data_IF_231775166520
#
_entry.id   IF_231775166520
#
_cell.length_a   1.000
_cell.length_b   1.000
_cell.length_c   1.000
_cell.angle_alpha   90.00
_cell.angle_beta   90.00
_cell.angle_gamma   90.00
#
_symmetry.space_group_name_H-M   'P 1'
#
loop_
_entity.id
_entity.type
_entity.pdbx_description
1 polymer ?
#
# COMPACT_ATOMS: atom_id res chain seq x y z
N UNK A 1 -3.99 -19.51 -17.42
CA UNK A 1 -2.41 -19.58 -17.98
C UNK A 1 -1.58 -20.11 -17.19
N UNK A 2 -1.04 -21.13 -17.50
CA UNK A 2 0.42 -21.87 -16.95
C UNK A 2 1.87 -21.38 -17.32
N UNK A 3 2.41 -20.52 -16.63
CA UNK A 3 3.82 -20.43 -17.26
C UNK A 3 4.67 -20.16 -15.97
N UNK A 4 5.90 -20.73 -16.21
CA UNK A 4 7.06 -20.91 -15.14
C UNK A 4 7.45 -19.40 -15.52
N UNK A 5 8.08 -18.94 -14.56
CA UNK A 5 8.91 -17.94 -14.24
C UNK A 5 9.81 -17.95 -12.95
N UNK A 6 10.95 -17.22 -13.27
CA UNK A 6 12.41 -17.13 -12.10
C UNK A 6 11.64 -15.91 -11.27
N UNK A 7 11.86 -16.14 -9.62
CA UNK A 7 11.38 -15.37 -8.69
C UNK A 7 12.37 -15.60 -7.84
N UNK A 8 12.90 -14.74 -7.03
CA UNK A 8 13.74 -14.49 -5.98
C UNK A 8 13.39 -15.72 -4.96
N UNK A 9 13.79 -16.62 -4.22
CA UNK A 9 13.01 -17.23 -3.22
C UNK A 9 12.94 -16.55 -2.05
N UNK A 10 13.64 -15.52 -1.65
CA UNK A 10 13.50 -14.34 0.14
C UNK A 10 12.50 -13.58 -0.55
N UNK A 11 12.15 -12.87 -1.74
CA UNK A 11 11.04 -12.12 -1.84
C UNK A 11 9.33 -13.07 -1.94
N UNK A 12 9.55 -14.04 -2.26
CA UNK A 12 8.31 -14.99 -2.34
C UNK A 12 7.93 -15.11 -1.08
N UNK A 13 8.64 -15.80 -0.05
CA UNK A 13 9.03 -16.12 1.41
C UNK A 13 8.47 -14.93 2.02
N UNK A 14 8.85 -13.04 1.75
CA UNK A 14 8.36 -12.23 1.89
C UNK A 14 7.20 -12.07 2.05
N UNK A 15 6.85 -11.71 0.67
CA UNK A 15 5.46 -11.58 -0.07
C UNK A 15 4.27 -12.88 0.30
N UNK A 16 4.87 -14.00 0.86
CA UNK A 16 3.87 -14.69 1.27
C UNK A 16 3.43 -14.71 2.88
N UNK A 17 4.61 -14.28 3.48
CA UNK A 17 4.61 -14.31 5.21
C UNK A 17 3.61 -12.58 5.59
N UNK A 18 4.17 -11.78 4.23
CA UNK A 18 3.53 -10.30 4.72
C UNK A 18 1.67 -10.29 4.21
N UNK A 19 1.53 -11.17 2.30
CA UNK A 19 0.19 -11.85 2.64
C UNK A 19 -1.05 -12.42 3.52
N UNK A 20 -0.32 -13.10 4.15
CA UNK A 20 -0.46 -14.95 5.18
C UNK A 20 -1.28 -15.76 3.96
N UNK A 21 -0.78 -15.64 2.48
CA UNK A 21 -1.72 -16.76 1.55
C UNK A 21 -0.20 -17.95 2.10
N UNK A 22 -1.11 -19.23 1.57
CA UNK A 22 -0.75 -20.47 1.77
C UNK A 22 0.15 -21.04 0.46
N UNK A 23 -0.13 -20.47 -0.95
CA UNK A 23 0.13 -20.85 -1.90
C UNK A 23 1.35 -19.94 -3.08
N UNK A 24 2.37 -20.46 -3.70
CA UNK A 24 2.78 -18.93 -4.62
C UNK A 24 2.02 -18.48 -5.95
N UNK A 25 1.04 -19.43 -6.11
CA UNK A 25 0.09 -18.67 -7.16
C UNK A 25 -1.06 -18.16 -6.80
N UNK A 26 -1.41 -18.20 -5.51
CA UNK A 26 -2.74 -16.90 -5.01
C UNK A 26 -1.72 -15.28 -4.29
N UNK A 27 -0.40 -15.83 -4.03
CA UNK A 27 0.54 -14.51 -3.61
C UNK A 27 1.25 -13.76 -4.60
N UNK A 28 1.16 -14.59 -6.11
CA UNK A 28 1.29 -13.81 -7.43
C UNK A 28 0.58 -13.00 -8.01
N UNK A 29 -0.56 -14.01 -8.08
CA UNK A 29 -2.20 -13.69 -8.16
C UNK A 29 -2.27 -11.87 -7.65
N UNK A 30 -2.62 -11.91 -6.16
CA UNK A 30 -2.67 -11.03 -5.29
C UNK A 30 -2.05 -9.92 -5.44
N UNK A 31 -0.39 -10.49 -5.61
CA UNK A 31 0.13 -9.19 -5.99
C UNK A 31 0.20 -8.30 -7.30
N UNK A 32 -0.30 -9.14 -8.39
CA UNK A 32 -0.20 -8.86 -9.76
C UNK A 32 -1.72 -7.48 -9.62
N UNK A 33 -2.62 -8.62 -8.84
CA UNK A 33 -3.97 -7.24 -8.31
C UNK A 33 -4.05 -6.18 -8.30
N UNK A 34 -2.87 -6.25 -7.23
CA UNK A 34 -2.44 -5.10 -6.38
C UNK A 34 -1.80 -3.58 -6.50
N UNK A 35 -0.68 -4.45 -7.88
CA UNK A 35 -0.20 -3.49 -8.77
C UNK A 35 -1.07 -3.05 -9.69
N UNK A 36 -2.08 -4.02 -10.35
CA UNK A 36 -3.01 -2.95 -11.02
C UNK A 36 -3.83 -1.63 -10.20
N UNK A 37 -4.27 -2.50 -9.31
CA UNK A 37 -5.28 -1.18 -8.10
C UNK A 37 -4.40 -0.08 -7.84
N UNK A 38 -3.34 -0.09 -7.66
CA UNK A 38 -1.91 0.79 -7.44
C UNK A 38 -1.80 1.84 -8.39
N UNK A 39 -1.56 1.21 -9.54
CA UNK A 39 -1.35 1.75 -11.11
C UNK A 39 -2.90 2.72 -11.56
N UNK A 40 -3.91 2.26 -11.34
CA UNK A 40 -5.15 2.81 -11.34
C UNK A 40 -5.52 4.46 -10.30
N UNK A 41 -4.81 3.70 -9.43
CA UNK A 41 -5.30 4.80 -8.46
C UNK A 41 -4.53 6.06 -8.88
N UNK A 42 -5.84 7.61 -9.78
CA UNK A 42 -4.62 8.59 -9.78
C UNK A 42 -5.02 9.72 -8.46
N UNK A 43 -5.18 8.59 -7.60
CA UNK A 43 -5.20 9.88 -6.48
C UNK A 43 -3.92 10.34 -6.48
N UNK A 44 -2.65 9.82 -7.16
CA UNK A 44 -1.18 10.47 -6.89
C UNK A 44 -1.18 11.28 -8.16
N UNK A 45 -2.24 11.33 -9.04
CA UNK A 45 -1.65 12.58 -9.92
C UNK A 45 -3.00 13.53 -9.62
N UNK A 46 -3.52 13.54 -8.07
CA UNK A 46 -4.66 14.49 -7.81
C UNK A 46 -3.99 15.29 -6.55
N UNK A 47 -2.88 14.67 -6.25
CA UNK A 47 -1.82 15.74 -5.23
C UNK A 47 -1.53 16.96 -6.00
N UNK A 48 -1.61 17.84 -5.25
CA UNK A 48 -1.38 19.84 -5.68
C UNK A 48 -2.33 20.37 -6.87
N UNK A 49 -3.16 19.18 -7.39
CA UNK A 49 -4.36 19.77 -8.40
C UNK A 49 -5.18 20.73 -7.61
N UNK A 50 -5.71 19.86 -6.66
CA UNK A 50 -6.82 21.02 -6.13
C UNK A 50 -6.62 21.55 -4.91
N UNK A 51 -6.90 22.86 -4.48
CA UNK A 51 -6.85 23.45 -3.72
C UNK A 51 -7.81 22.86 -2.48
N UNK A 52 -6.94 22.63 -1.32
CA UNK A 52 -7.29 22.08 -0.53
C UNK A 52 -7.94 23.27 0.55
N UNK A 53 -9.47 23.25 0.98
CA UNK A 53 -10.13 24.22 1.51
C UNK A 53 -10.65 23.85 3.04
N UNK A 54 -9.53 23.72 4.04
CA UNK A 54 -9.81 23.64 5.36
C UNK A 54 -8.92 24.56 6.58
N UNK A 55 -9.29 24.11 7.49
CA UNK A 55 -8.40 24.81 8.48
C UNK A 55 -7.28 23.49 9.35
N UNK A 56 -6.01 23.63 9.01
CA UNK A 56 -5.11 22.51 9.34
C UNK A 56 -4.80 22.72 11.13
N UNK A 57 -5.09 23.66 11.26
CA UNK A 57 -4.92 23.65 12.89
C UNK A 57 -5.94 23.06 13.68
N UNK A 58 -7.10 23.39 13.28
CA UNK A 58 -8.44 22.98 13.71
C UNK A 58 -8.57 21.36 13.89
N UNK A 59 -7.90 20.80 12.63
CA UNK A 59 -7.90 19.45 12.74
C UNK A 59 -6.68 18.50 13.28
N UNK A 60 -5.67 19.07 13.81
CA UNK A 60 -4.65 18.88 14.51
C UNK A 60 -5.14 19.53 15.91
N UNK A 61 -6.27 19.97 16.83
CA UNK A 61 -6.50 20.12 18.15
C UNK A 61 -6.39 18.52 18.92
N UNK A 62 -5.56 18.77 19.98
CA UNK A 62 -6.08 17.32 20.33
C UNK A 62 -5.01 16.37 19.90
N UNK A 63 -4.00 16.64 19.02
CA UNK A 63 -3.03 15.58 18.99
C UNK A 63 -1.85 15.41 19.45
N UNK A 64 -1.27 16.89 20.35
CA UNK A 64 -0.50 17.10 21.66
C UNK A 64 -0.46 16.12 22.70
N UNK A 65 -0.53 15.20 22.58
CA UNK A 65 0.28 14.53 24.33
C UNK A 65 0.83 15.25 25.08
N UNK A 66 0.37 15.12 26.12
CA UNK A 66 1.08 16.00 27.15
C UNK A 66 3.03 15.52 27.14
N UNK A 67 3.54 16.31 27.24
CA UNK A 67 4.76 16.24 28.10
C UNK A 67 4.63 16.30 29.74
N UNK A 68 4.50 14.71 29.97
CA UNK A 68 4.54 14.74 31.33
C UNK A 68 6.45 14.75 31.29
N UNK A 69 7.24 15.67 33.10
CA UNK A 69 7.97 16.15 33.17
C UNK A 69 8.08 15.03 33.81
#
# INVERSE_FOLDING_TARGET
>A
MRTTIDIDDDLMAEARKASGLATRKQTVEQALRLMVKLRRQRVAAAFGRYPWRGDLTRSRRGRRAVKTP
#
